data_IF_417913202521
#
_entry.id   IF_417913202521
#
_cell.length_a   1.000
_cell.length_b   1.000
_cell.length_c   1.000
_cell.angle_alpha   90.00
_cell.angle_beta   90.00
_cell.angle_gamma   90.00
#
_symmetry.space_group_name_H-M   'P 1'
#
loop_
_entity.id
_entity.type
_entity.pdbx_description
1 polymer ?
#
# COMPACT_ATOMS: atom_id res chain seq x y z
N UNK A 1 1.68 8.58 -3.84
CA UNK A 1 1.32 7.56 -2.34
C UNK A 1 0.32 6.52 -2.53
N UNK A 2 0.47 5.46 -2.02
CA UNK A 2 -0.25 4.23 -1.56
C UNK A 2 -1.57 4.63 -1.44
N UNK A 3 -2.64 4.52 -2.27
CA UNK A 3 -3.79 4.77 -2.09
C UNK A 3 -4.98 4.75 -3.39
N UNK A 4 -6.05 4.71 -3.20
CA UNK A 4 -6.79 4.68 -4.03
C UNK A 4 -6.44 4.66 -5.90
N UNK A 5 -5.50 5.35 -6.37
CA UNK A 5 -4.91 5.52 -7.37
C UNK A 5 -3.94 4.11 -7.72
N UNK A 6 -3.27 3.52 -6.91
CA UNK A 6 -2.95 2.33 -6.72
C UNK A 6 -3.78 0.74 -6.70
N UNK A 7 -5.04 0.96 -6.83
CA UNK A 7 -5.73 -0.10 -6.22
C UNK A 7 -5.50 -1.10 -7.08
N UNK A 8 -5.78 -1.39 -8.75
CA UNK A 8 -5.30 -2.21 -9.57
C UNK A 8 -4.85 -1.54 -10.86
N UNK A 9 -4.46 -2.83 -11.90
CA UNK A 9 -3.84 -2.24 -13.01
C UNK A 9 -4.59 -1.67 -13.75
N UNK A 10 -5.94 -1.34 -13.69
CA UNK A 10 -6.48 -0.27 -14.87
C UNK A 10 -6.31 0.65 -14.69
N UNK A 11 -6.17 1.11 -13.16
CA UNK A 11 -5.73 2.70 -12.59
C UNK A 11 -4.40 2.48 -12.46
N UNK A 12 -3.86 1.82 -12.75
CA UNK A 12 -1.93 2.43 -12.30
C UNK A 12 -1.69 2.42 -13.52
N UNK A 13 -2.26 1.72 -14.96
CA UNK A 13 -1.80 1.50 -16.22
C UNK A 13 -2.34 3.13 -16.79
N UNK A 14 -3.59 3.27 -16.65
CA UNK A 14 -4.49 4.84 -16.78
C UNK A 14 -3.42 5.58 -16.58
N UNK A 15 -2.54 5.97 -15.52
CA UNK A 15 -1.61 6.95 -14.56
C UNK A 15 -0.88 6.89 -15.82
N UNK A 16 0.19 5.74 -16.09
CA UNK A 16 1.18 5.96 -16.95
C UNK A 16 1.28 6.53 -18.51
N UNK A 17 -0.53 6.06 -18.80
CA UNK A 17 -1.28 6.31 -19.94
C UNK A 17 -1.44 7.37 -20.40
N UNK A 18 -1.94 8.35 -18.82
CA UNK A 18 -1.56 9.84 -18.66
C UNK A 18 0.19 10.50 -18.43
N UNK A 19 0.76 9.52 -19.04
CA UNK A 19 1.89 10.26 -18.94
C UNK A 19 2.72 9.96 -17.04
N UNK A 20 2.23 9.46 -15.86
CA UNK A 20 3.25 9.66 -14.89
C UNK A 20 4.65 8.97 -14.89
N UNK A 21 4.75 9.36 -14.36
CA UNK A 21 6.40 8.72 -14.19
C UNK A 21 6.71 7.33 -13.03
N UNK A 22 5.50 7.57 -12.36
CA UNK A 22 5.69 6.49 -10.83
C UNK A 22 4.44 6.28 -10.67
N UNK A 23 4.28 5.12 -10.38
CA UNK A 23 2.62 4.40 -9.49
C UNK A 23 3.82 3.47 -8.23
N UNK A 24 2.22 4.08 -7.56
CA UNK A 24 2.85 3.35 -6.01
C UNK A 24 1.68 2.76 -5.67
N UNK A 25 1.90 1.47 -5.77
CA UNK A 25 0.84 0.06 -5.47
C UNK A 25 0.19 0.15 -4.36
N UNK A 26 -0.81 -0.26 -4.09
CA UNK A 26 -2.15 -0.12 -3.15
C UNK A 26 -1.61 -0.99 -1.90
N UNK A 27 -1.15 -0.88 -0.44
CA UNK A 27 -0.60 -1.74 0.20
C UNK A 27 -1.15 -3.48 -0.11
N UNK A 28 0.04 -4.28 -0.26
CA UNK A 28 -0.93 -5.52 -0.11
C UNK A 28 0.33 -6.13 1.57
N UNK A 29 -0.74 -7.40 1.43
CA UNK A 29 -0.38 -8.48 2.53
C UNK A 29 -0.39 -9.73 2.29
N UNK A 30 0.57 -10.76 2.78
CA UNK A 30 0.04 -11.95 2.01
C UNK A 30 -1.26 -12.99 2.23
N UNK A 31 -1.94 -12.18 3.60
CA UNK A 31 -3.12 -12.73 3.66
C UNK A 31 -4.63 -11.66 3.75
N UNK A 32 -4.64 -11.20 1.92
CA UNK A 32 -5.54 -10.19 2.16
C UNK A 32 -7.16 -10.76 2.77
N UNK A 33 -7.51 -12.15 3.18
CA UNK A 33 -8.63 -12.64 3.71
C UNK A 33 -9.20 -11.85 5.27
N UNK A 34 -7.69 -11.62 5.42
CA UNK A 34 -8.24 -10.44 6.83
C UNK A 34 -8.61 -9.05 7.02
N UNK A 35 -8.36 -8.44 5.62
CA UNK A 35 -9.24 -7.54 5.53
C UNK A 35 -10.28 -7.15 5.12
N UNK A 36 -10.87 -6.41 5.89
CA UNK A 36 -12.39 -6.09 5.37
C UNK A 36 -12.90 -4.76 5.19
N UNK A 37 -13.16 -4.24 4.33
CA UNK A 37 -13.26 -3.06 4.42
C UNK A 37 -15.05 -2.53 4.22
N UNK A 38 -15.19 -1.31 4.90
CA UNK A 38 -16.26 -1.12 5.14
C UNK A 38 -16.96 -0.04 4.13
N UNK A 39 -18.44 -0.33 4.08
CA UNK A 39 -19.06 1.01 3.09
C UNK A 39 -20.09 2.25 3.82
N UNK A 40 -20.02 3.16 4.23
CA UNK A 40 -19.27 4.48 3.38
C UNK A 40 -17.63 4.36 4.41
N UNK A 41 -16.62 4.42 3.38
CA UNK A 41 -15.52 4.41 3.89
C UNK A 41 -14.89 6.15 3.20
N UNK A 42 -15.25 7.15 2.89
CA UNK A 42 -15.06 7.66 2.44
C UNK A 42 -15.41 9.13 2.51
N UNK A 43 -15.14 10.27 3.26
CA UNK A 43 -16.02 11.63 3.36
C UNK A 43 -15.00 13.26 2.68
N UNK A 44 -16.31 13.55 1.82
CA UNK A 44 -15.68 14.96 1.72
C UNK A 44 -15.76 15.53 2.64
N UNK A 45 -13.99 16.63 3.55
CA UNK A 45 -14.51 17.50 3.96
C UNK A 45 -14.77 18.99 3.29
N UNK A 46 -15.41 19.92 4.37
CA UNK A 46 -16.01 21.25 3.24
C UNK A 46 -15.54 22.42 4.53
N UNK A 47 -15.31 23.65 3.50
CA UNK A 47 -14.94 24.75 4.34
C UNK A 47 -16.62 24.80 4.46
N UNK A 48 -16.27 26.17 5.60
CA UNK A 48 -17.25 27.04 6.38
C UNK A 48 -17.93 26.19 7.90
N UNK A 49 -19.27 26.50 8.31
CA UNK A 49 -20.04 26.28 9.24
C UNK A 49 -20.29 24.73 9.03
N UNK A 50 -20.28 23.90 9.57
CA UNK A 50 -20.92 22.39 10.17
C UNK A 50 -21.22 22.06 8.37
N UNK A 51 -19.88 22.08 7.74
CA UNK A 51 -19.50 21.03 6.17
C UNK A 51 -20.70 21.58 5.63
N UNK A 52 -21.24 22.68 5.45
CA UNK A 52 -22.18 22.76 4.77
C UNK A 52 -22.25 22.33 2.92
N UNK A 53 -23.17 21.63 2.40
CA UNK A 53 -22.96 20.69 0.94
C UNK A 53 -22.03 21.54 -0.13
N UNK A 54 -22.44 22.73 -0.14
CA UNK A 54 -22.22 23.59 -1.21
C UNK A 54 -20.91 24.42 -0.80
N UNK A 55 -20.24 23.82 0.58
CA UNK A 55 -19.05 24.42 1.18
C UNK A 55 -17.97 23.73 -0.39
N UNK A 56 -16.85 25.16 -0.21
CA UNK A 56 -15.60 24.14 -0.75
C UNK A 56 -15.31 23.24 -0.49
N UNK A 57 -14.81 22.09 -1.57
CA UNK A 57 -13.85 21.02 -0.61
C UNK A 57 -12.68 21.38 -0.54
N UNK A 58 -12.26 21.05 0.93
CA UNK A 58 -10.22 20.88 1.42
C UNK A 58 -10.29 20.05 2.04
N UNK A 59 -10.49 19.05 2.21
CA UNK A 59 -9.87 17.68 2.34
C UNK A 59 -10.71 16.27 1.98
N UNK A 60 -9.83 15.13 2.53
CA UNK A 60 -10.60 13.93 2.29
C UNK A 60 -10.34 12.61 3.77
N UNK A 61 -11.43 12.49 4.41
CA UNK A 61 -11.35 11.60 5.61
C UNK A 61 -11.89 10.02 4.64
N UNK A 62 -11.06 8.86 5.15
CA UNK A 62 -10.90 7.94 4.59
C UNK A 62 -10.67 6.92 6.17
N UNK A 63 -11.56 5.81 5.96
CA UNK A 63 -10.93 4.89 7.60
C UNK A 63 -10.99 3.54 6.15
N UNK A 64 -10.18 3.70 4.66
CA UNK A 64 -9.87 2.10 3.76
C UNK A 64 -8.91 1.92 4.81
N UNK A 65 -8.71 0.53 4.40
CA UNK A 65 -7.78 -0.52 5.32
C UNK A 65 -6.36 -0.59 3.95
N UNK A 66 -5.50 -1.70 3.73
CA UNK A 66 -4.45 -1.96 2.52
C UNK A 66 -5.45 -2.54 1.58
N UNK A 67 -5.78 -3.14 0.82
CA UNK A 67 -5.64 -3.81 -0.37
C UNK A 67 -6.32 -5.21 0.55
N UNK A 68 -8.14 -5.29 0.38
CA UNK A 68 -8.53 -6.72 0.22
C UNK A 68 -8.38 -7.63 -0.81
N UNK A 69 -7.48 -7.36 -2.13
CA UNK A 69 -7.49 -7.97 -3.37
C UNK A 69 -6.45 -9.28 -3.14
N UNK A 70 -6.77 -10.88 -3.18
CA UNK A 70 -5.67 -11.87 -3.21
C UNK A 70 -4.47 -10.85 -3.66
N UNK A 71 -3.17 -11.47 -2.90
CA UNK A 71 -1.67 -10.73 -3.06
C UNK A 71 -1.44 -11.68 -4.93
N UNK A 72 -1.93 -13.07 -5.03
CA UNK A 72 -1.96 -13.44 -6.38
C UNK A 72 -2.20 -12.47 -7.78
N UNK A 73 -3.24 -11.85 -7.25
CA UNK A 73 -3.97 -11.08 -8.17
C UNK A 73 -3.55 -9.98 -8.64
N UNK A 74 -2.70 -9.41 -7.32
CA UNK A 74 -1.85 -8.24 -7.43
C UNK A 74 -0.24 -8.03 -8.02
N UNK A 75 0.14 -9.21 -7.98
CA UNK A 75 1.50 -10.11 -8.04
C UNK A 75 1.61 -10.05 -9.37
N UNK A 76 -0.02 -10.57 -10.56
CA UNK A 76 0.11 -10.67 -11.61
C UNK A 76 -0.13 -8.95 -12.62
N UNK A 77 -0.41 -8.33 -11.92
CA UNK A 77 -0.91 -7.07 -12.20
C UNK A 77 0.35 -6.36 -11.97
N UNK A 78 1.20 -6.38 -11.22
CA UNK A 78 2.73 -5.98 -10.99
C UNK A 78 3.41 -6.11 -12.58
N UNK A 79 3.75 -7.20 -12.58
CA UNK A 79 4.34 -8.24 -13.63
C UNK A 79 4.14 -7.84 -14.99
N UNK A 80 2.81 -7.62 -15.25
CA UNK A 80 1.67 -7.53 -16.76
C UNK A 80 2.29 -5.57 -16.05
N UNK A 81 1.90 -4.96 -15.66
CA UNK A 81 2.44 -3.45 -15.70
C UNK A 81 3.94 -2.89 -15.93
N UNK A 82 4.57 -4.30 -15.48
CA UNK A 82 6.34 -3.97 -15.78
C UNK A 82 6.77 -4.41 -16.98
N UNK A 83 5.67 -4.75 -17.68
CA UNK A 83 5.97 -5.58 -19.19
C UNK A 83 5.32 -4.77 -19.93
N UNK A 84 4.51 -4.12 -19.99
CA UNK A 84 3.45 -2.82 -20.72
C UNK A 84 4.62 -1.39 -20.64
N UNK A 85 5.40 -1.29 -19.42
CA UNK A 85 5.76 0.00 -19.02
C UNK A 85 7.04 0.18 -18.34
N UNK A 86 7.55 -0.56 -19.17
CA UNK A 86 9.20 -1.49 -19.05
C UNK A 86 10.06 0.11 -18.28
N UNK A 87 10.17 1.35 -18.82
CA UNK A 87 10.65 2.81 -18.63
C UNK A 87 9.73 3.52 -17.21
N UNK A 88 8.90 2.87 -16.88
CA UNK A 88 7.91 3.91 -16.50
C UNK A 88 8.24 3.04 -14.20
N UNK A 89 8.05 3.44 -13.14
CA UNK A 89 8.90 3.31 -12.00
C UNK A 89 7.21 2.35 -10.99
N UNK A 90 7.52 1.41 -10.58
CA UNK A 90 6.53 0.55 -10.18
C UNK A 90 7.00 0.50 -8.42
N UNK A 91 6.26 1.12 -7.42
CA UNK A 91 6.68 0.95 -6.33
C UNK A 91 5.55 -0.37 -5.62
N UNK A 92 5.87 -0.77 -4.93
CA UNK A 92 5.11 -1.82 -4.03
C UNK A 92 4.90 -1.47 -3.13
N UNK A 93 4.21 -1.31 -2.74
CA UNK A 93 3.47 -1.14 -0.93
C UNK A 93 3.44 -2.16 -0.57
N UNK A 94 3.79 -2.69 1.03
CA UNK A 94 3.84 -3.64 1.39
C UNK A 94 3.87 -3.18 2.93
N UNK A 95 2.94 -4.81 3.45
CA UNK A 95 2.70 -4.28 5.38
C UNK A 95 2.35 -6.09 5.76
N UNK A 96 2.89 -6.66 6.67
CA UNK A 96 2.77 -8.03 7.45
C UNK A 96 2.67 -7.63 8.83
N UNK A 97 2.49 -8.67 9.42
CA UNK A 97 2.44 -9.48 10.80
C UNK A 97 3.70 -8.96 11.20
N UNK A 98 4.00 -9.16 12.22
CA UNK A 98 5.65 -9.19 13.21
C UNK A 98 5.87 -10.09 13.38
N UNK A 99 6.45 -10.61 11.87
CA UNK A 99 6.94 -11.70 11.58
C UNK A 99 7.60 -12.15 10.60
N UNK A 100 8.90 -12.38 10.47
CA UNK A 100 10.45 -12.01 9.43
C UNK A 100 9.94 -13.26 8.62
N UNK A 101 9.43 -14.27 8.70
CA UNK A 101 9.48 -15.28 7.96
C UNK A 101 8.05 -14.22 6.51
N UNK A 102 7.24 -14.16 7.30
CA UNK A 102 6.28 -13.36 6.51
C UNK A 102 6.89 -12.28 5.37
N UNK A 103 7.54 -11.48 6.36
CA UNK A 103 7.28 -10.33 5.52
C UNK A 103 8.85 -10.63 4.55
N UNK A 104 10.09 -12.09 4.78
CA UNK A 104 11.15 -12.24 3.83
C UNK A 104 9.95 -12.88 2.48
N UNK A 105 8.66 -13.75 2.69
CA UNK A 105 8.30 -14.24 2.10
C UNK A 105 7.50 -13.00 0.82
N UNK A 106 6.97 -11.92 1.42
CA UNK A 106 6.17 -11.06 0.46
C UNK A 106 7.23 -10.34 0.12
N UNK A 107 8.46 -9.84 0.62
CA UNK A 107 9.41 -9.40 -0.07
C UNK A 107 9.46 -10.17 -1.62
N UNK A 108 10.27 -11.64 -1.10
CA UNK A 108 10.26 -12.48 -2.31
C UNK A 108 9.59 -12.07 -3.29
N UNK A 109 8.37 -12.53 -3.13
CA UNK A 109 7.42 -12.51 -4.03
C UNK A 109 6.79 -11.49 -4.89
N UNK A 110 7.46 -10.25 -3.91
CA UNK A 110 6.79 -8.74 -4.98
C UNK A 110 7.99 -8.49 -5.89
N UNK A 111 9.12 -8.76 -5.36
CA UNK A 111 10.51 -8.19 -6.06
C UNK A 111 10.32 -9.35 -7.37
N UNK A 112 10.11 -10.66 -7.42
CA UNK A 112 9.58 -11.55 -8.39
C UNK A 112 8.99 -10.88 -9.47
N UNK A 113 8.08 -10.16 -9.56
CA UNK A 113 7.23 -9.19 -9.83
C UNK A 113 8.23 -8.08 -11.37
N UNK A 114 9.32 -7.52 -10.87
CA UNK A 114 10.10 -6.86 -11.37
C UNK A 114 9.98 -5.67 -10.87
N UNK A 115 8.87 -4.97 -10.15
CA UNK A 115 8.73 -3.52 -9.32
C UNK A 115 10.49 -2.85 -9.08
N UNK A 116 9.96 -1.84 -9.20
CA UNK A 116 11.83 -1.11 -9.10
C UNK A 116 11.68 -0.86 -7.61
N UNK A 117 11.10 -0.89 -6.87
CA UNK A 117 11.37 -0.49 -5.42
C UNK A 117 10.13 -0.77 -4.40
N UNK A 118 10.13 -0.86 -2.94
CA UNK A 118 9.47 -1.21 -2.20
C UNK A 118 8.72 -0.24 -1.40
N UNK A 119 7.73 0.03 -0.97
CA UNK A 119 7.18 1.03 0.15
C UNK A 119 6.35 0.20 1.50
N UNK A 120 7.78 0.23 2.61
CA UNK A 120 6.65 0.13 3.73
C UNK A 120 6.05 0.35 4.51
N UNK A 121 4.35 -0.10 4.32
CA UNK A 121 3.47 0.59 5.60
C UNK A 121 3.33 0.35 6.72
N UNK A 122 4.26 1.46 7.33
CA UNK A 122 3.86 1.41 9.37
C UNK A 122 2.88 1.90 9.83
N UNK A 123 2.17 2.56 9.12
CA UNK A 123 0.60 3.48 9.28
C UNK A 123 -0.39 3.30 9.75
N UNK A 124 -0.57 2.32 8.99
CA UNK A 124 -2.33 1.65 8.87
C UNK A 124 -3.12 2.00 10.60
N UNK A 125 -3.52 2.72 10.81
CA UNK A 125 -4.08 2.88 11.75
C UNK A 125 -5.43 2.13 12.61
N UNK A 126 -6.27 1.48 11.39
CA UNK A 126 -7.78 1.17 11.49
C UNK A 126 -8.00 -0.34 11.64
N UNK A 127 -7.19 -1.17 11.65
CA UNK A 127 -7.32 -2.32 11.48
C UNK A 127 -6.93 -3.71 12.04
N UNK A 128 -5.55 -3.43 12.70
CA UNK A 128 -4.43 -4.53 13.26
C UNK A 128 -3.90 -4.09 14.23
N UNK A 129 -4.27 -2.69 15.46
CA UNK A 129 -3.76 -2.48 16.69
C UNK A 129 -3.02 -4.49 17.32
N UNK A 130 -4.61 -4.91 17.52
CA UNK A 130 -3.93 -5.88 18.24
C UNK A 130 -2.95 -7.16 17.73
N UNK A 131 -2.51 -6.40 16.62
CA UNK A 131 -1.76 -7.69 15.80
C UNK A 131 -0.37 -7.27 15.78
N UNK A 132 0.18 -6.14 16.44
CA UNK A 132 1.24 -4.98 16.35
C UNK A 132 1.49 -5.31 14.47
N UNK A 133 0.76 -4.91 13.87
CA UNK A 133 1.10 -4.28 12.78
C UNK A 133 0.60 -2.43 12.61
N UNK A 134 1.39 -1.90 11.48
CA UNK A 134 0.62 -0.91 11.10
C UNK A 134 0.74 0.27 12.24
N UNK A 135 0.20 1.41 12.90
CA UNK A 135 0.38 2.10 13.58
C UNK A 135 0.91 1.82 15.06
N UNK A 136 0.78 0.66 15.23
CA UNK A 136 1.40 0.28 16.32
C UNK A 136 2.82 0.08 16.17
N UNK A 137 3.41 -0.50 14.98
CA UNK A 137 4.99 -0.56 14.70
C UNK A 137 5.20 0.75 14.42
N UNK A 138 4.57 1.33 13.99
CA UNK A 138 5.17 2.72 13.44
C UNK A 138 5.25 3.92 14.72
N UNK A 139 4.81 3.59 15.84
CA UNK A 139 5.15 4.28 16.88
C UNK A 139 6.19 3.61 17.85
N UNK A 140 6.45 2.27 17.56
CA UNK A 140 7.63 1.69 18.74
C UNK A 140 9.08 1.61 17.99
N UNK A 141 10.10 2.34 18.57
CA UNK A 141 10.86 2.75 17.63
C UNK A 141 12.38 0.94 17.27
N UNK A 142 11.69 0.20 19.04
CA UNK A 142 12.44 -1.25 18.90
C UNK A 142 11.97 -2.09 17.77
N UNK A 143 10.48 -2.18 17.67
CA UNK A 143 9.93 -2.97 16.25
C UNK A 143 10.40 -2.10 15.12
N UNK A 144 10.19 -1.17 14.64
CA UNK A 144 10.80 -0.07 13.38
C UNK A 144 12.32 -0.45 13.12
N UNK A 145 13.16 -0.71 13.95
CA UNK A 145 13.98 -0.85 14.08
C UNK A 145 14.57 -2.37 13.53
N UNK A 146 13.87 -3.58 14.29
CA UNK A 146 14.13 -4.21 13.54
C UNK A 146 13.13 -5.04 12.87
N UNK A 147 12.59 -4.53 12.44
CA UNK A 147 11.56 -4.89 10.73
C UNK A 147 12.19 -3.97 10.05
N UNK A 148 12.84 -3.39 9.99
CA UNK A 148 13.50 -2.30 8.88
C UNK A 148 14.91 -3.43 8.36
N UNK A 149 15.21 -4.00 9.65
CA UNK A 149 16.36 -4.35 10.02
C UNK A 149 16.35 -6.01 8.97
N UNK A 150 14.98 -6.50 9.14
CA UNK A 150 14.37 -7.98 8.59
C UNK A 150 14.67 -7.17 6.50
N UNK A 151 13.89 -6.36 6.51
CA UNK A 151 13.21 -5.53 4.90
C UNK A 151 15.18 -5.69 4.65
N UNK A 152 15.60 -4.71 5.20
CA UNK A 152 17.03 -4.26 4.56
C UNK A 152 18.38 -5.51 4.62
N UNK A 153 18.18 -6.12 5.12
CA UNK A 153 18.62 -7.98 4.83
C UNK A 153 18.29 -8.43 3.81
N UNK A 154 17.17 -8.38 3.58
CA UNK A 154 16.15 -9.07 2.40
C UNK A 154 16.16 -8.58 1.32
N UNK A 155 15.89 -7.32 0.95
CA UNK A 155 15.03 -6.89 -0.07
C UNK A 155 16.54 -6.93 -0.59
N UNK A 156 16.41 -6.74 -2.45
CA UNK A 156 17.37 -6.49 -3.42
C UNK A 156 17.29 -4.95 -4.16
N UNK A 157 16.08 -4.73 -4.01
CA UNK A 157 15.58 -3.30 -5.18
C UNK A 157 15.76 -2.58 -3.37
N UNK A 158 15.45 -1.09 -3.99
CA UNK A 158 15.27 0.30 -2.98
C UNK A 158 14.12 0.15 -2.06
N UNK A 159 14.08 0.56 -0.79
CA UNK A 159 13.06 0.35 0.58
C UNK A 159 13.19 1.61 0.86
#
# INVERSE_FOLDING_TARGET
GSGPPGTNHKVMKRAFDDGWGAVIAKTVSLDAGKVVNVTPRYAKLRAGANGSALGQVIGWQNIELISDRPLETMLKEFKQLKEEYPDRILIASIMEEYNKAAWEELIDRVEQTGIDAIEINFSCPHGMPERKMGAAVGQDCVLLEEICGWVNAKATVPV
#
